data_IF_809850699666
#
_entry.id   IF_809850699666
#
_cell.length_a   1.000
_cell.length_b   1.000
_cell.length_c   1.000
_cell.angle_alpha   90.00
_cell.angle_beta   90.00
_cell.angle_gamma   90.00
#
_symmetry.space_group_name_H-M   'P 1'
#
loop_
_entity.id
_entity.type
_entity.pdbx_description
1 polymer ?
#
# COMPACT_ATOMS: atom_id res chain seq x y z
N UNK A 1 5.11 -14.95 -18.36
CA UNK A 1 6.75 -15.47 -17.85
C UNK A 1 7.35 -14.07 -17.69
N UNK A 2 7.33 -13.46 -18.47
CA UNK A 2 7.84 -12.10 -19.00
C UNK A 2 8.17 -10.99 -17.35
N UNK A 3 6.65 -11.07 -16.53
CA UNK A 3 6.20 -9.84 -15.64
C UNK A 3 7.21 -10.72 -14.43
N UNK A 4 7.07 -11.88 -14.19
CA UNK A 4 7.54 -12.30 -13.16
C UNK A 4 9.30 -12.43 -13.59
N UNK A 5 10.29 -12.25 -14.27
CA UNK A 5 11.39 -11.91 -14.87
C UNK A 5 11.48 -10.69 -14.31
N UNK A 6 10.54 -9.93 -14.82
CA UNK A 6 10.65 -8.76 -14.53
C UNK A 6 11.29 -7.84 -12.97
N UNK A 7 9.82 -7.83 -12.20
CA UNK A 7 9.42 -7.61 -10.83
C UNK A 7 10.52 -8.91 -9.94
N UNK A 8 10.43 -10.29 -10.03
CA UNK A 8 11.34 -11.53 -9.36
C UNK A 8 12.59 -10.82 -9.90
N UNK A 9 13.47 -10.19 -10.60
CA UNK A 9 15.19 -9.96 -11.06
C UNK A 9 15.33 -9.23 -10.04
N UNK A 10 16.63 -9.31 -9.30
CA UNK A 10 17.10 -9.01 -8.32
C UNK A 10 18.61 -8.15 -8.37
N UNK A 11 18.19 -6.60 -8.59
CA UNK A 11 18.98 -5.56 -8.75
C UNK A 11 20.78 -5.92 -7.30
N UNK A 12 21.63 -5.38 -8.00
CA UNK A 12 22.66 -5.29 -6.55
C UNK A 12 22.60 -4.59 -5.36
N UNK A 13 21.90 -3.77 -4.82
CA UNK A 13 21.42 -3.61 -3.48
C UNK A 13 20.73 -4.88 -3.18
N UNK A 14 19.62 -5.02 -3.44
CA UNK A 14 18.54 -6.12 -3.19
C UNK A 14 19.34 -7.30 -2.44
N UNK A 15 19.99 -7.64 -4.24
CA UNK A 15 21.08 -8.96 -3.44
C UNK A 15 22.01 -8.64 -2.40
N UNK A 16 22.30 -7.51 -1.73
CA UNK A 16 23.15 -7.06 -0.91
C UNK A 16 22.15 -7.17 0.60
N UNK A 17 21.05 -6.69 0.82
CA UNK A 17 20.28 -7.19 1.65
C UNK A 17 19.86 -8.98 1.85
N UNK A 18 19.93 -9.59 0.74
CA UNK A 18 19.49 -10.86 0.58
C UNK A 18 20.59 -11.68 1.70
N UNK A 19 22.11 -11.18 1.51
CA UNK A 19 23.19 -11.91 2.96
C UNK A 19 22.98 -11.92 4.39
N UNK A 20 21.93 -10.79 4.97
CA UNK A 20 21.39 -10.69 6.13
C UNK A 20 20.29 -11.48 6.09
N UNK A 21 19.72 -12.48 5.60
CA UNK A 21 18.66 -13.18 5.71
C UNK A 21 19.22 -15.07 5.94
N UNK A 22 18.94 -15.42 6.88
CA UNK A 22 19.52 -16.70 7.41
C UNK A 22 18.15 -18.12 6.42
N UNK A 23 19.16 -18.81 5.77
CA UNK A 23 17.96 -19.80 5.30
C UNK A 23 16.70 -19.47 4.24
N UNK A 24 16.83 -20.95 3.26
CA UNK A 24 16.36 -20.77 2.21
C UNK A 24 14.70 -20.07 1.90
N UNK A 25 13.84 -20.59 2.95
CA UNK A 25 12.47 -19.94 3.11
C UNK A 25 12.13 -18.35 3.07
N UNK A 26 13.52 -18.14 4.39
CA UNK A 26 13.49 -16.65 4.31
C UNK A 26 13.58 -15.72 3.14
N UNK A 27 14.56 -16.38 2.43
CA UNK A 27 15.20 -15.51 1.37
C UNK A 27 13.90 -15.87 -0.11
N UNK A 28 13.62 -17.01 -0.27
CA UNK A 28 12.16 -17.08 -1.13
C UNK A 28 10.89 -15.86 -0.92
N UNK A 29 10.37 -15.82 0.28
CA UNK A 29 9.61 -15.22 0.92
C UNK A 29 9.80 -13.57 0.93
N UNK A 30 11.49 -13.42 0.91
CA UNK A 30 11.53 -12.13 0.67
C UNK A 30 11.49 -11.78 -0.74
N UNK A 31 11.83 -12.53 -1.21
CA UNK A 31 12.25 -12.17 -3.06
C UNK A 31 10.77 -11.98 -3.79
N UNK A 32 9.83 -12.61 -2.64
CA UNK A 32 8.40 -12.78 -3.37
C UNK A 32 7.33 -11.74 -2.86
N UNK A 33 8.20 -11.17 -2.05
CA UNK A 33 7.84 -9.70 -1.15
C UNK A 33 7.99 -8.21 -1.67
N UNK A 34 9.87 -8.82 -2.09
CA UNK A 34 9.96 -7.22 -2.58
C UNK A 34 9.52 -7.47 -4.22
N UNK A 35 9.63 -8.58 -5.18
CA UNK A 35 8.47 -8.61 -6.35
C UNK A 35 7.34 -7.87 -6.26
N UNK A 36 6.14 -8.01 -5.21
CA UNK A 36 5.18 -7.56 -5.12
C UNK A 36 5.01 -6.50 -4.39
N UNK A 37 6.12 -6.00 -3.70
CA UNK A 37 6.18 -3.91 -3.10
C UNK A 37 6.70 -3.91 -5.06
N UNK A 38 7.86 -4.17 -5.76
CA UNK A 38 7.96 -3.59 -6.89
C UNK A 38 6.97 -3.31 -7.77
N UNK A 39 6.25 -4.66 -7.85
CA UNK A 39 4.73 -4.45 -8.75
C UNK A 39 4.07 -3.30 -8.26
N UNK A 40 3.38 -3.36 -6.99
CA UNK A 40 2.02 -2.94 -6.04
C UNK A 40 2.55 -1.85 -5.44
N UNK A 41 3.64 -1.63 -4.71
CA UNK A 41 4.51 -1.34 -3.47
C UNK A 41 3.65 -0.45 -2.29
N UNK A 42 3.20 -2.14 -2.28
CA UNK A 42 2.50 -2.44 -0.77
C UNK A 42 2.77 -3.89 -0.14
N UNK A 43 2.82 -4.57 0.85
CA UNK A 43 2.66 -5.84 1.43
C UNK A 43 1.66 -6.80 1.60
N UNK A 44 1.68 -7.67 1.34
CA UNK A 44 0.72 -8.83 1.15
C UNK A 44 1.12 -9.84 2.55
N UNK A 45 0.14 -10.39 2.51
CA UNK A 45 0.20 -11.51 4.26
C UNK A 45 -0.29 -12.66 3.14
N UNK A 46 0.31 -13.53 2.66
CA UNK A 46 0.07 -14.67 2.40
C UNK A 46 1.12 -15.85 2.53
N UNK A 47 0.35 -16.98 2.07
CA UNK A 47 0.76 -18.61 2.53
C UNK A 47 1.27 -19.00 1.04
N UNK A 48 2.25 -20.60 1.15
CA UNK A 48 2.92 -20.86 0.03
C UNK A 48 1.56 -21.38 -1.02
N UNK A 49 0.46 -21.78 -0.73
CA UNK A 49 -0.51 -22.60 -1.42
C UNK A 49 -1.20 -21.29 -2.89
N UNK A 50 -1.35 -19.90 -2.16
CA UNK A 50 -1.45 -18.57 -2.39
C UNK A 50 -0.71 -18.31 -3.62
N UNK A 51 0.60 -18.93 -3.21
CA UNK A 51 1.14 -18.21 -4.25
C UNK A 51 2.56 -19.11 -4.67
N UNK A 52 2.00 -20.25 -4.67
CA UNK A 52 2.62 -21.65 -5.43
C UNK A 52 3.38 -21.64 -6.73
N UNK A 53 2.72 -21.06 -7.48
CA UNK A 53 3.60 -20.85 -9.11
C UNK A 53 4.56 -19.57 -9.11
N UNK A 54 4.48 -18.26 -8.47
CA UNK A 54 5.34 -17.70 -8.14
C UNK A 54 6.25 -17.77 -7.13
N UNK A 55 6.86 -18.91 -6.10
CA UNK A 55 7.46 -19.20 -5.70
C UNK A 55 8.35 -20.04 -6.16
N UNK A 56 7.44 -21.33 -6.87
CA UNK A 56 8.37 -22.48 -7.70
C UNK A 56 9.06 -21.39 -8.95
N UNK A 57 8.75 -20.41 -9.73
CA UNK A 57 9.29 -19.48 -10.36
C UNK A 57 10.60 -18.90 -9.67
N UNK A 58 10.21 -18.84 -8.55
CA UNK A 58 11.95 -17.83 -7.66
C UNK A 58 12.67 -19.34 -7.25
N UNK A 59 12.11 -20.20 -6.74
CA UNK A 59 13.12 -21.36 -6.52
C UNK A 59 13.67 -22.36 -7.74
N UNK A 60 13.38 -22.24 -9.03
CA UNK A 60 13.89 -22.93 -10.09
C UNK A 60 14.81 -21.73 -10.52
N UNK A 61 14.96 -20.27 -10.46
CA UNK A 61 15.84 -19.26 -10.75
C UNK A 61 16.68 -19.11 -9.98
N UNK A 62 16.67 -19.51 -8.29
CA UNK A 62 17.52 -19.17 -7.89
C UNK A 62 17.94 -20.31 -6.76
N UNK A 63 17.65 -21.18 -6.67
CA UNK A 63 17.55 -22.33 -5.89
C UNK A 63 17.20 -24.08 -6.74
N UNK A 64 17.68 -24.20 -7.41
CA UNK A 64 17.34 -25.11 -8.76
C UNK A 64 17.36 -26.63 -7.74
N UNK A 65 18.58 -26.65 -6.64
CA UNK A 65 18.91 -27.99 -6.05
C UNK A 65 17.69 -28.32 -4.75
N UNK A 66 16.93 -27.44 -4.90
CA UNK A 66 15.98 -27.14 -2.62
C UNK A 66 14.87 -27.41 -3.36
N UNK A 67 13.92 -28.53 -2.85
CA UNK A 67 12.52 -28.33 -2.68
C UNK A 67 11.57 -27.45 -2.24
N UNK A 68 10.56 -27.15 -2.54
CA UNK A 68 10.00 -26.20 -1.45
C UNK A 68 8.62 -26.92 -0.48
N UNK A 69 8.94 -26.83 0.69
CA UNK A 69 8.36 -27.23 1.64
C UNK A 69 8.06 -25.97 2.52
N UNK A 70 6.76 -26.16 3.01
CA UNK A 70 6.19 -25.09 4.00
C UNK A 70 7.10 -23.69 3.86
N UNK A 71 6.70 -22.36 3.35
CA UNK A 71 7.02 -21.70 3.19
C UNK A 71 6.37 -20.09 4.45
N UNK A 72 5.71 -20.86 5.53
CA UNK A 72 5.48 -19.67 6.66
C UNK A 72 6.61 -19.48 7.30
N UNK A 73 6.66 -18.08 7.76
CA UNK A 73 7.90 -17.28 8.32
C UNK A 73 7.19 -16.89 9.11
N UNK A 74 8.23 -16.52 10.61
CA UNK A 74 7.28 -15.84 11.64
C UNK A 74 7.01 -13.99 11.24
N UNK A 75 5.96 -13.86 12.46
CA UNK A 75 5.59 -12.37 12.12
C UNK A 75 6.90 -11.14 12.24
N UNK A 76 7.85 -11.27 12.62
CA UNK A 76 8.73 -10.68 13.46
C UNK A 76 9.81 -10.92 12.27
N UNK A 77 10.29 -11.85 11.65
CA UNK A 77 10.88 -12.23 9.99
C UNK A 77 10.44 -11.30 8.88
N UNK A 78 9.16 -11.37 9.27
CA UNK A 78 8.21 -10.63 7.83
C UNK A 78 8.31 -9.16 8.07
N UNK A 79 8.38 -8.62 8.85
CA UNK A 79 8.47 -7.03 9.15
C UNK A 79 10.20 -6.55 9.25
N UNK A 80 10.84 -7.80 9.78
CA UNK A 80 12.45 -7.18 9.47
C UNK A 80 12.43 -7.27 7.85
N UNK A 81 12.07 -7.94 7.21
CA UNK A 81 11.89 -7.98 5.63
C UNK A 81 11.59 -7.38 5.08
N UNK A 82 10.26 -6.72 5.59
CA UNK A 82 9.66 -5.17 5.41
C UNK A 82 10.24 -3.88 5.44
N UNK A 83 10.85 -3.75 6.43
CA UNK A 83 12.17 -2.85 6.60
C UNK A 83 13.25 -2.60 5.58
N UNK A 84 13.47 -3.66 5.77
CA UNK A 84 14.49 -3.63 4.49
C UNK A 84 13.93 -3.03 3.12
N UNK A 85 12.75 -3.92 2.79
CA UNK A 85 12.48 -3.37 1.11
C UNK A 85 12.08 -2.22 1.55
N UNK A 86 11.76 -1.47 2.48
CA UNK A 86 10.84 0.12 2.56
C UNK A 86 12.18 0.89 2.45
N UNK A 87 13.64 0.36 2.85
CA UNK A 87 14.55 1.00 2.98
C UNK A 87 15.63 1.18 1.56
N UNK A 88 15.43 -0.28 1.23
CA UNK A 88 15.39 0.31 -0.49
C UNK A 88 15.06 1.14 -1.53
N UNK A 89 13.47 0.98 -1.12
CA UNK A 89 13.24 1.73 -1.83
C UNK A 89 12.46 3.29 -1.21
N UNK A 90 13.22 3.78 -0.29
CA UNK A 90 12.94 5.09 0.38
C UNK A 90 11.16 5.42 0.40
N UNK A 91 10.32 3.97 1.04
CA UNK A 91 9.45 4.12 1.32
C UNK A 91 8.83 4.43 2.87
N UNK A 92 7.96 4.95 3.43
CA UNK A 92 7.87 4.71 4.66
C UNK A 92 5.73 4.04 5.25
N UNK A 93 5.74 3.53 6.35
CA UNK A 93 4.54 2.97 6.56
C UNK A 93 3.39 4.24 6.86
N UNK A 94 2.40 4.27 5.92
CA UNK A 94 1.58 5.17 6.61
C UNK A 94 0.47 5.25 7.78
N UNK A 95 1.24 5.20 9.13
CA UNK A 95 1.23 5.35 10.33
C UNK A 95 0.30 6.81 10.98
N UNK A 96 -0.06 7.08 11.98
CA UNK A 96 -0.87 7.62 12.60
C UNK A 96 -0.94 8.91 12.13
N UNK A 97 0.62 9.36 12.16
CA UNK A 97 0.84 10.78 11.43
C UNK A 97 0.49 10.50 10.29
N UNK A 98 0.78 9.91 9.22
CA UNK A 98 0.87 10.42 7.81
C UNK A 98 -1.08 9.94 7.41
N UNK A 99 -1.91 9.26 8.43
CA UNK A 99 -2.92 8.96 8.12
C UNK A 99 -3.88 9.86 8.75
N UNK A 100 -3.28 11.03 9.66
CA UNK A 100 -3.98 12.46 9.73
C UNK A 100 -3.78 13.42 8.73
N UNK A 101 -2.58 13.52 8.35
CA UNK A 101 -2.27 14.06 6.66
C UNK A 101 -2.95 14.06 5.74
N UNK A 102 -2.97 12.39 5.45
CA UNK A 102 -3.79 11.81 4.30
C UNK A 102 -5.10 12.21 4.38
N UNK A 103 -5.75 12.49 5.67
CA UNK A 103 -7.26 12.73 5.85
C UNK A 103 -7.57 14.18 5.92
N UNK A 104 -6.70 15.27 6.01
CA UNK A 104 -6.52 16.58 5.68
C UNK A 104 -6.49 16.63 4.20
N UNK A 105 -5.29 15.90 3.82
CA UNK A 105 -5.65 15.83 2.41
C UNK A 105 -6.71 15.42 1.52
N UNK A 106 -7.43 14.47 2.14
CA UNK A 106 -8.52 13.98 1.82
C UNK A 106 -10.04 14.84 2.08
N UNK A 107 -10.19 15.82 3.06
CA UNK A 107 -11.08 17.09 3.02
C UNK A 107 -10.71 18.06 2.50
N UNK A 108 -9.54 18.16 1.77
CA UNK A 108 -9.05 18.89 0.59
C UNK A 108 -9.78 18.80 -0.62
N UNK A 109 -9.71 17.45 -1.09
CA UNK A 109 -9.58 16.90 -2.53
C UNK A 109 -11.40 16.95 -2.21
N UNK A 110 -12.19 16.54 -1.23
CA UNK A 110 -13.40 16.32 -1.43
C UNK A 110 -14.28 17.86 -1.60
N UNK A 111 -13.51 18.91 -1.40
CA UNK A 111 -13.85 20.53 -1.46
C UNK A 111 -14.18 20.64 -2.69
N UNK A 112 -13.48 19.84 -3.78
CA UNK A 112 -12.95 19.61 -5.01
C UNK A 112 -14.16 18.51 -6.04
N UNK A 113 -14.32 18.04 -5.58
CA UNK A 113 -15.36 16.73 -5.95
C UNK A 113 -15.52 15.81 -4.90
N UNK A 114 -17.25 15.96 -5.11
CA UNK A 114 -17.61 15.08 -4.31
C UNK A 114 -17.82 13.40 -4.75
N UNK A 115 -17.41 13.04 -5.65
CA UNK A 115 -17.20 11.58 -6.30
C UNK A 115 -15.99 10.91 -5.60
N UNK A 116 -16.08 9.59 -5.07
CA UNK A 116 -15.44 8.87 -4.06
C UNK A 116 -14.43 8.39 -5.37
N UNK A 117 -14.65 8.22 -6.18
CA UNK A 117 -13.28 7.80 -7.22
C UNK A 117 -12.75 8.79 -7.48
N UNK A 118 -12.79 10.09 -7.58
CA UNK A 118 -12.11 11.33 -7.65
C UNK A 118 -11.03 11.43 -6.62
N UNK A 119 -11.67 11.53 -4.86
CA UNK A 119 -10.77 11.05 -3.95
C UNK A 119 -9.95 10.38 -3.96
N UNK A 120 -10.57 8.93 -4.00
CA UNK A 120 -9.36 7.96 -3.94
C UNK A 120 -8.19 7.97 -5.01
N UNK A 121 -8.65 8.36 -6.60
CA UNK A 121 -7.68 8.46 -7.02
C UNK A 121 -6.50 9.56 -6.83
N UNK A 122 -7.18 10.74 -6.30
CA UNK A 122 -5.86 11.94 -5.77
C UNK A 122 -5.64 11.85 -4.48
N UNK A 123 -5.80 10.69 -3.64
CA UNK A 123 -5.16 10.00 -2.39
C UNK A 123 -4.52 9.10 -2.57
N UNK A 124 -4.11 8.08 -3.79
CA UNK A 124 -3.54 7.22 -4.13
C UNK A 124 -1.91 8.15 -4.92
N UNK A 125 -2.44 9.02 -5.59
CA UNK A 125 -1.72 9.64 -5.93
C UNK A 125 -0.30 10.50 -5.15
N UNK A 126 -1.41 11.06 -4.20
CA UNK A 126 -0.62 11.40 -3.01
C UNK A 126 0.48 10.31 -2.37
N UNK A 127 -0.21 9.61 -1.84
CA UNK A 127 0.71 7.85 -0.96
C UNK A 127 1.85 7.91 -2.01
N UNK A 128 1.83 8.00 -3.79
CA UNK A 128 2.56 7.35 -4.15
C UNK A 128 3.50 8.22 -4.47
N UNK A 129 3.33 9.91 -4.21
CA UNK A 129 4.21 11.09 -4.47
C UNK A 129 5.06 11.09 -3.04
N UNK A 130 4.11 10.91 -1.97
CA UNK A 130 4.96 10.82 -0.19
C UNK A 130 5.68 9.40 -0.21
N UNK A 131 6.10 8.38 -0.95
CA UNK A 131 6.55 7.40 -0.80
C UNK A 131 6.27 6.50 0.90
N UNK A 132 4.52 6.73 0.41
CA UNK A 132 3.73 6.02 1.72
C UNK A 132 3.21 4.53 1.11
N UNK A 133 3.44 3.74 1.80
CA UNK A 133 2.62 2.28 1.71
C UNK A 133 1.03 2.59 1.86
N UNK A 134 0.62 2.36 0.93
CA UNK A 134 -1.31 2.83 0.75
C UNK A 134 -1.41 1.90 1.91
N UNK A 135 -2.50 2.72 2.99
CA UNK A 135 -3.51 1.88 4.18
C UNK A 135 -4.06 0.87 3.38
N UNK A 136 -4.44 -0.17 3.90
CA UNK A 136 -5.73 -1.30 3.62
C UNK A 136 -6.97 -1.05 2.62
N UNK A 137 -7.61 -1.39 1.75
CA UNK A 137 -8.77 -0.78 1.43
C UNK A 137 -10.05 -0.15 2.13
N UNK A 138 -10.05 -1.08 3.36
CA UNK A 138 -11.21 -0.56 4.04
C UNK A 138 -10.89 0.68 4.64
N UNK A 139 -9.60 0.99 5.18
CA UNK A 139 -9.44 1.89 5.56
C UNK A 139 -9.35 3.57 4.73
N UNK A 140 -9.44 2.79 3.36
CA UNK A 140 -9.41 4.11 2.74
C UNK A 140 -10.86 4.39 2.28
N UNK A 141 -11.58 3.78 2.10
CA UNK A 141 -13.04 3.39 1.98
C UNK A 141 -13.59 3.89 3.27
N UNK A 142 -13.14 3.86 4.15
CA UNK A 142 -13.86 4.25 5.84
C UNK A 142 -13.53 5.83 5.82
N UNK A 143 -12.27 6.34 5.49
CA UNK A 143 -11.74 7.75 5.46
C UNK A 143 -12.30 8.68 3.84
N UNK A 144 -13.15 7.94 3.01
CA UNK A 144 -13.57 8.54 1.90
C UNK A 144 -14.73 8.99 2.39
N UNK A 145 -15.61 7.99 2.67
CA UNK A 145 -17.03 7.89 3.36
C UNK A 145 -17.28 8.64 4.21
N UNK A 146 -16.46 9.03 5.57
CA UNK A 146 -16.48 10.21 6.31
C UNK A 146 -16.05 11.63 6.03
N UNK A 147 -14.93 12.27 5.09
CA UNK A 147 -14.71 13.17 4.28
C UNK A 147 -16.11 13.58 3.56
N UNK A 148 -16.76 12.53 3.01
CA UNK A 148 -17.64 13.06 1.77
C UNK A 148 -18.77 13.25 2.56
N UNK A 149 -19.22 12.48 3.86
CA UNK A 149 -20.27 12.68 4.39
C UNK A 149 -20.37 14.13 5.01
N UNK A 150 -19.00 14.53 5.52
CA UNK A 150 -18.73 15.57 6.65
C UNK A 150 -19.17 17.10 5.59
N UNK A 151 -18.21 17.32 4.65
CA UNK A 151 -18.40 17.73 2.94
C UNK A 151 -19.97 17.99 2.97
N UNK A 152 -20.48 17.00 2.46
CA UNK A 152 -22.19 17.09 2.29
C UNK A 152 -22.93 18.01 3.68
N UNK A 153 -22.64 17.76 4.85
CA UNK A 153 -23.35 18.35 5.87
C UNK A 153 -22.92 19.94 5.86
N UNK A 154 -21.76 19.80 5.58
CA UNK A 154 -21.09 21.66 5.30
C UNK A 154 -21.84 22.54 4.18
N UNK A 155 -22.21 21.60 3.41
CA UNK A 155 -22.56 22.17 1.86
C UNK A 155 -24.38 22.66 2.13
N UNK A 156 -24.96 21.79 3.10
CA UNK A 156 -26.14 22.02 3.66
C UNK A 156 -26.25 22.91 4.52
N UNK A 157 -25.24 23.10 5.23
CA UNK A 157 -25.26 24.24 6.23
C UNK A 157 -24.91 25.43 5.65
N UNK A 158 -24.16 25.32 4.72
CA UNK A 158 -23.75 27.14 4.17
C UNK A 158 -25.04 27.47 3.26
N UNK A 159 -26.10 26.04 2.45
CA UNK A 159 -26.82 26.14 1.88
C UNK A 159 -27.77 27.09 3.02
N UNK A 160 -28.50 26.52 3.89
CA UNK A 160 -29.19 27.15 5.07
C UNK A 160 -28.99 28.12 5.58
N UNK A 161 -27.60 28.85 5.80
CA UNK A 161 -27.26 30.18 6.42
C UNK A 161 -27.65 31.17 5.32
N UNK A 162 -27.12 30.92 4.05
CA UNK A 162 -27.38 31.80 3.03
C UNK A 162 -28.84 31.69 2.68
N UNK A 163 -29.93 30.87 2.55
CA UNK A 163 -31.52 30.60 2.59
C UNK A 163 -31.93 31.26 3.67
N UNK A 164 -31.50 31.35 4.86
CA UNK A 164 -32.41 32.39 6.29
C UNK A 164 -32.16 33.83 6.12
N UNK A 165 -30.91 34.27 5.27
CA UNK A 165 -30.65 35.58 4.98
C UNK A 165 -31.26 36.04 3.80
N UNK A 166 -31.85 35.46 2.82
CA UNK A 166 -33.30 35.98 1.81
C UNK A 166 -34.27 36.25 2.06
N UNK A 167 -34.55 35.48 3.02
CA UNK A 167 -35.94 35.35 3.50
C UNK A 167 -36.50 36.39 4.46
N UNK A 168 -35.25 36.92 4.97
CA UNK A 168 -36.27 38.34 5.80
C UNK A 168 -36.43 39.54 5.32
N UNK A 169 -36.43 39.71 4.03
CA UNK A 169 -36.43 40.70 3.18
C UNK A 169 -37.85 40.82 1.86
N UNK A 170 -39.24 40.51 2.39
CA UNK A 170 -40.28 40.63 1.34
C UNK A 170 -41.44 41.35 1.87
#
# INVERSE_FOLDING_TARGET
EEERAFYFSLAPPERAALSQLHGMKSTIYFILQLGYFKARRQFFVFNLKQVAADAQYIQRAYFPDVDLVDMDITKVTRLKQQSFILELFQYRICGSEERERLRMKAQQVARISSRPIYVFRELRAYLTRERLVAPGYSVMQELIGDVLQRERERLVAVAQSQLTDGDVVA
#
